data_IF_944955769522
#
_entry.id   IF_944955769522
#
_cell.length_a   1.000
_cell.length_b   1.000
_cell.length_c   1.000
_cell.angle_alpha   90.00
_cell.angle_beta   90.00
_cell.angle_gamma   90.00
#
_symmetry.space_group_name_H-M   'P 1'
#
loop_
_entity.id
_entity.type
_entity.pdbx_description
1 polymer ?
#
# COMPACT_ATOMS: atom_id res chain seq x y z
N UNK A 1 -20.11 17.31 -9.34
CA UNK A 1 -18.49 16.95 -8.49
C UNK A 1 -18.35 15.81 -9.09
N UNK A 2 -16.65 16.28 -9.50
CA UNK A 2 -15.79 14.63 -9.96
C UNK A 2 -15.79 14.15 -8.32
N UNK A 3 -15.99 12.81 -8.87
CA UNK A 3 -15.55 11.95 -7.83
C UNK A 3 -13.78 12.26 -7.73
N UNK A 4 -13.30 11.82 -6.90
CA UNK A 4 -11.77 11.48 -7.15
C UNK A 4 -11.76 10.16 -7.10
N UNK A 5 -10.91 9.84 -8.34
CA UNK A 5 -10.57 8.38 -8.09
C UNK A 5 -9.46 7.65 -7.32
N UNK A 6 -9.97 6.54 -7.21
CA UNK A 6 -9.24 5.62 -5.71
C UNK A 6 -7.53 6.02 -6.29
N UNK A 7 -6.86 5.75 -5.22
CA UNK A 7 -5.27 5.86 -5.53
C UNK A 7 -5.00 4.62 -6.33
N UNK A 8 -4.36 5.04 -7.38
CA UNK A 8 -3.44 4.49 -8.48
C UNK A 8 -2.50 3.38 -7.72
N UNK A 9 -2.04 2.51 -8.84
CA UNK A 9 -1.22 1.10 -8.28
C UNK A 9 -0.02 1.60 -7.88
N UNK A 10 0.73 2.54 -8.14
CA UNK A 10 2.19 2.98 -8.19
C UNK A 10 2.08 3.65 -6.83
N UNK A 11 1.21 4.28 -6.46
CA UNK A 11 0.87 5.21 -5.18
C UNK A 11 1.05 3.49 -3.89
N UNK A 12 -0.32 2.90 -4.20
CA UNK A 12 -0.37 2.31 -3.53
C UNK A 12 1.15 1.19 -2.78
N UNK A 13 1.57 0.69 -4.09
CA UNK A 13 3.06 0.12 -3.98
C UNK A 13 3.92 1.18 -2.88
N UNK A 14 3.79 2.36 -3.69
CA UNK A 14 5.18 3.08 -2.35
C UNK A 14 4.46 3.40 -1.27
N UNK A 15 3.32 3.23 -1.10
CA UNK A 15 2.68 3.13 0.16
C UNK A 15 3.28 2.24 1.21
N UNK A 16 2.90 0.80 0.51
CA UNK A 16 3.06 -0.47 0.73
C UNK A 16 4.57 -0.91 1.61
N UNK A 17 5.71 -0.14 0.69
CA UNK A 17 6.77 -0.24 0.82
C UNK A 17 7.49 1.01 1.99
N UNK A 18 6.79 1.76 2.28
CA UNK A 18 7.41 2.97 3.10
C UNK A 18 7.02 2.34 4.26
N UNK A 19 6.53 1.16 5.00
CA UNK A 19 6.55 0.24 6.23
C UNK A 19 7.51 -0.76 6.41
N UNK A 20 8.46 -0.70 5.52
CA UNK A 20 9.78 -1.74 5.20
C UNK A 20 10.77 -1.10 4.63
N UNK A 21 10.83 -0.38 4.72
CA UNK A 21 12.57 1.00 4.36
C UNK A 21 13.50 0.15 5.28
N UNK A 22 13.10 0.15 6.77
CA UNK A 22 14.48 -0.61 7.68
C UNK A 22 14.93 -1.97 6.98
N UNK A 23 14.29 -2.71 5.83
CA UNK A 23 15.11 -3.56 5.99
C UNK A 23 15.70 -4.07 4.49
N UNK A 24 16.41 -2.75 3.86
CA UNK A 24 16.85 -2.70 2.56
C UNK A 24 18.32 -3.26 2.61
N UNK A 25 19.14 -3.40 3.85
CA UNK A 25 20.35 -3.98 3.36
C UNK A 25 20.28 -5.24 4.67
N UNK A 26 18.64 -5.65 5.22
CA UNK A 26 18.75 -7.39 5.65
C UNK A 26 18.94 -8.16 4.69
N UNK A 27 19.49 -9.11 5.25
CA UNK A 27 19.84 -11.09 4.25
C UNK A 27 18.89 -11.41 4.57
N UNK A 28 17.92 -11.36 5.07
CA UNK A 28 16.10 -12.03 5.17
C UNK A 28 15.25 -10.84 5.18
N UNK A 29 14.30 -10.76 4.91
CA UNK A 29 13.44 -10.02 4.37
C UNK A 29 11.62 -10.46 4.44
N UNK A 30 10.86 -9.60 5.03
CA UNK A 30 9.60 -9.70 5.08
C UNK A 30 8.81 -10.26 3.71
N UNK A 31 8.06 -11.05 3.45
CA UNK A 31 7.57 -11.80 2.43
C UNK A 31 6.05 -10.95 1.54
N UNK A 32 6.30 -9.40 2.54
CA UNK A 32 5.61 -8.31 2.17
C UNK A 32 6.38 -7.63 1.13
N UNK A 33 7.77 -7.78 0.77
CA UNK A 33 8.42 -7.38 -0.05
C UNK A 33 8.84 -7.91 -1.54
N UNK A 34 8.16 -9.26 -1.56
CA UNK A 34 8.11 -10.04 -2.51
C UNK A 34 6.90 -9.80 -3.82
N UNK A 35 7.73 -10.37 -5.02
CA UNK A 35 6.40 -9.66 -5.74
C UNK A 35 4.99 -10.23 -5.35
N UNK A 36 4.80 -11.65 -5.08
CA UNK A 36 3.37 -12.01 -4.31
C UNK A 36 2.93 -11.22 -3.28
N UNK A 37 3.81 -10.69 -2.24
CA UNK A 37 3.61 -9.99 -1.45
C UNK A 37 2.94 -8.53 -1.60
N UNK A 38 4.01 -7.75 -2.26
CA UNK A 38 3.15 -7.09 -2.94
C UNK A 38 2.16 -6.77 -3.93
N UNK A 39 1.94 -7.59 -4.46
CA UNK A 39 0.61 -8.02 -5.35
C UNK A 39 -0.72 -7.85 -4.36
N UNK A 40 -0.63 -8.60 -3.59
CA UNK A 40 -1.50 -9.27 -2.04
C UNK A 40 -2.00 -7.92 -1.35
N UNK A 41 -0.81 -7.39 -1.28
CA UNK A 41 -0.94 -5.66 -0.59
C UNK A 41 -1.72 -4.49 -0.98
N UNK A 42 -1.80 -4.39 -2.29
CA UNK A 42 -2.08 -3.54 -3.26
C UNK A 42 -3.49 -3.95 -3.83
N UNK A 43 -3.66 -5.35 -3.95
CA UNK A 43 -4.95 -6.10 -4.53
C UNK A 43 -4.67 -5.80 -6.52
N UNK A 44 -3.80 -6.15 -6.50
CA UNK A 44 -3.85 -6.31 -7.98
C UNK A 44 -3.14 -7.77 -8.39
N UNK A 45 -3.39 -8.38 -9.82
CA UNK A 45 -2.88 -9.68 -10.04
C UNK A 45 -1.30 -9.39 -9.97
N UNK A 46 -0.84 -10.86 -9.46
CA UNK A 46 0.86 -11.00 -10.03
C UNK A 46 1.42 -10.60 -11.29
N UNK A 47 0.38 -10.77 -12.63
CA UNK A 47 1.26 -10.69 -13.43
C UNK A 47 1.08 -9.62 -13.63
N UNK A 48 0.09 -8.16 -12.80
CA UNK A 48 0.66 -6.93 -13.19
C UNK A 48 1.84 -6.14 -12.58
N UNK A 49 2.41 -7.05 -11.23
CA UNK A 49 3.47 -6.44 -10.56
C UNK A 49 4.25 -6.32 -11.06
N UNK A 50 5.02 -6.82 -12.33
CA UNK A 50 6.51 -6.49 -13.14
C UNK A 50 6.50 -5.55 -13.90
N UNK A 51 5.29 -4.59 -14.47
CA UNK A 51 4.79 -3.63 -14.90
C UNK A 51 5.13 -2.30 -14.31
N UNK A 52 3.91 -2.39 -12.95
CA UNK A 52 4.44 -1.21 -12.12
C UNK A 52 6.33 -0.80 -11.43
N UNK A 53 6.56 -2.05 -11.16
CA UNK A 53 7.66 -1.87 -10.44
C UNK A 53 8.58 -1.48 -11.18
N UNK A 54 8.36 -1.96 -13.04
CA UNK A 54 9.41 -1.46 -14.05
C UNK A 54 9.45 0.05 -14.23
N UNK A 55 7.84 0.40 -13.91
CA UNK A 55 7.85 1.99 -13.69
C UNK A 55 8.23 3.06 -12.56
N UNK A 56 8.20 1.92 -11.37
CA UNK A 56 8.96 2.57 -10.45
C UNK A 56 10.63 2.42 -10.64
N UNK A 57 11.07 1.80 -10.76
CA UNK A 57 12.28 1.47 -11.22
C UNK A 57 12.94 2.49 -11.81
N UNK A 58 12.02 2.75 -13.09
CA UNK A 58 12.73 3.75 -14.28
C UNK A 58 13.20 5.25 -13.66
N UNK A 59 12.02 5.23 -12.95
CA UNK A 59 11.99 6.17 -11.93
C UNK A 59 13.12 6.54 -10.81
N UNK A 60 13.48 5.58 -10.96
CA UNK A 60 14.90 5.57 -9.66
C UNK A 60 14.61 5.34 -8.02
N UNK A 61 13.25 4.77 -7.87
CA UNK A 61 12.30 5.04 -6.69
C UNK A 61 12.28 3.72 -5.93
N UNK A 62 12.86 2.64 -6.96
CA UNK A 62 13.22 0.99 -6.69
C UNK A 62 14.26 0.43 -6.98
N UNK A 63 14.92 -0.36 -5.90
CA UNK A 63 15.38 -0.97 -6.37
C UNK A 63 15.45 -2.79 -5.98
N UNK A 64 16.13 -3.64 -6.85
CA UNK A 64 15.52 -5.05 -6.93
C UNK A 64 16.47 -5.61 -6.57
N UNK A 65 16.72 -6.59 -5.38
CA UNK A 65 17.39 -7.66 -5.24
C UNK A 65 17.24 -8.84 -4.74
N UNK A 66 17.83 -9.98 -4.99
CA UNK A 66 17.60 -11.42 -4.63
C UNK A 66 17.98 -11.42 -2.57
N UNK A 67 16.67 -11.96 -2.32
CA UNK A 67 16.92 -11.83 -0.91
C UNK A 67 15.98 -13.07 -0.18
N UNK A 68 16.69 -13.37 1.17
CA UNK A 68 15.82 -14.70 1.83
C UNK A 68 14.32 -14.17 1.79
N UNK A 69 13.75 -14.58 1.45
CA UNK A 69 12.50 -14.01 2.25
C UNK A 69 12.01 -14.79 2.80
N UNK A 70 10.82 -14.65 4.27
CA UNK A 70 10.67 -15.84 5.63
C UNK A 70 9.41 -16.47 5.08
N UNK A 71 9.89 -17.25 5.36
CA UNK A 71 8.28 -18.79 4.94
C UNK A 71 9.28 -19.11 3.27
N UNK A 72 9.88 -18.51 2.32
CA UNK A 72 10.33 -19.11 1.62
C UNK A 72 11.58 -19.63 1.20
N UNK A 73 11.62 -20.96 0.86
CA UNK A 73 13.14 -22.01 1.04
C UNK A 73 14.31 -21.52 -0.19
N UNK A 74 13.64 -20.69 -1.02
CA UNK A 74 14.92 -19.95 -1.91
C UNK A 74 14.90 -18.49 -2.11
N UNK A 75 15.88 -18.18 -2.50
CA UNK A 75 15.78 -17.06 -2.54
C UNK A 75 14.93 -16.48 -3.93
N UNK A 76 14.05 -15.26 -3.57
CA UNK A 76 13.47 -14.10 -4.18
C UNK A 76 13.83 -13.25 -4.28
N UNK A 77 13.30 -12.52 -5.72
CA UNK A 77 13.43 -10.85 -6.05
C UNK A 77 12.85 -10.32 -4.90
N UNK A 78 13.61 -8.87 -4.17
CA UNK A 78 12.62 -8.45 -3.21
C UNK A 78 13.10 -7.05 -3.65
N UNK A 79 11.97 -5.97 -3.33
CA UNK A 79 11.97 -4.74 -3.79
C UNK A 79 11.97 -3.52 -3.00
N UNK A 80 13.04 -2.33 -2.94
CA UNK A 80 13.39 -1.83 -1.48
C UNK A 80 13.13 -0.57 -2.11
N UNK A 81 12.77 0.93 -1.49
CA UNK A 81 12.77 2.10 -1.37
C UNK A 81 13.99 2.39 -1.65
N UNK A 82 14.77 3.45 -3.02
CA UNK A 82 15.88 4.69 -2.47
C UNK A 82 15.31 5.47 -2.08
N UNK A 83 16.80 6.61 -1.86
CA UNK A 83 16.47 7.49 -1.12
C UNK A 83 15.02 8.43 -1.60
N UNK A 84 15.44 8.66 -3.03
CA UNK A 84 14.01 9.28 -3.84
C UNK A 84 13.15 8.45 -3.93
N UNK A 85 13.17 7.53 -3.33
CA UNK A 85 11.73 6.63 -3.32
C UNK A 85 10.95 6.54 -2.00
N UNK A 86 11.97 7.03 -0.92
CA UNK A 86 11.34 6.94 0.11
C UNK A 86 10.75 8.45 0.37
N UNK A 87 11.56 9.58 -0.46
CA UNK A 87 10.70 10.69 -0.23
C UNK A 87 9.55 10.91 -1.32
N UNK A 88 9.36 10.43 -2.10
CA UNK A 88 8.32 10.74 -2.68
C UNK A 88 7.30 9.41 -2.61
N UNK A 89 7.65 8.33 -1.66
CA UNK A 89 6.51 7.57 -0.96
C UNK A 89 5.81 8.65 0.90
N UNK A 90 6.93 9.13 1.39
CA UNK A 90 6.35 10.28 2.43
C UNK A 90 5.48 11.18 1.60
N UNK A 91 5.94 12.29 0.22
CA UNK A 91 5.07 13.25 -0.04
C UNK A 91 3.74 12.40 -0.19
N UNK A 92 3.62 11.40 -0.96
CA UNK A 92 2.81 10.66 -1.84
C UNK A 92 1.64 10.24 -0.03
N UNK A 93 2.13 9.66 0.71
CA UNK A 93 1.16 9.82 2.16
C UNK A 93 0.76 11.02 2.16
N UNK A 94 1.71 12.09 2.68
CA UNK A 94 0.98 13.71 2.83
C UNK A 94 0.24 13.82 2.13
N UNK A 95 0.00 13.77 1.03
CA UNK A 95 -1.00 14.03 -0.32
C UNK A 95 -1.97 12.87 0.26
N UNK A 96 -2.26 11.81 0.54
CA UNK A 96 -2.89 10.55 0.30
C UNK A 96 -3.88 10.29 1.63
N UNK A 97 -3.25 11.53 2.47
CA UNK A 97 -3.96 11.54 3.94
C UNK A 97 -5.18 12.32 3.93
N UNK A 98 -4.96 13.66 3.38
CA UNK A 98 -5.80 14.28 2.85
C UNK A 98 -7.27 13.32 2.04
N UNK A 99 -7.09 12.70 0.92
CA UNK A 99 -7.93 12.13 0.21
C UNK A 99 -9.63 11.65 1.10
N UNK A 100 -10.45 12.24 0.61
CA UNK A 100 -11.97 12.26 0.94
C UNK A 100 -12.65 10.68 0.75
N UNK A 101 -13.09 9.90 1.56
CA UNK A 101 -13.85 8.68 1.28
C UNK A 101 -15.07 9.60 2.07
N UNK A 102 -16.09 7.74 1.85
CA UNK A 102 -17.29 7.34 2.55
C UNK A 102 -17.07 6.42 3.86
N UNK A 103 -17.13 6.39 4.59
CA UNK A 103 -17.28 5.14 5.60
C UNK A 103 -19.12 4.79 5.59
N UNK A 104 -19.46 3.43 5.86
CA UNK A 104 -20.15 3.50 6.46
C UNK A 104 -20.03 2.77 7.66
N UNK A 105 -20.84 2.86 8.87
CA UNK A 105 -20.04 2.72 10.06
C UNK A 105 -21.53 1.26 10.64
N UNK A 106 -20.72 1.03 11.76
CA UNK A 106 -21.37 -0.18 12.58
C UNK A 106 -22.92 -0.35 12.46
N UNK A 107 -23.92 1.21 12.99
CA UNK A 107 -25.08 1.57 12.83
C UNK A 107 -25.52 1.76 11.43
N UNK A 108 -24.79 1.91 10.18
CA UNK A 108 -24.55 1.95 8.84
C UNK A 108 -24.75 3.46 8.43
N UNK A 109 -24.63 4.49 9.60
CA UNK A 109 -24.55 5.50 9.30
C UNK A 109 -23.56 5.72 8.44
N UNK A 110 -23.47 7.04 7.02
CA UNK A 110 -22.50 7.20 6.04
C UNK A 110 -21.71 8.28 6.39
N UNK A 111 -20.37 8.22 7.23
CA UNK A 111 -19.70 9.39 7.45
C UNK A 111 -18.74 9.69 6.42
N UNK A 112 -18.97 10.95 5.76
CA UNK A 112 -17.53 11.71 4.74
C UNK A 112 -16.22 12.03 5.83
N UNK A 113 -15.33 11.27 5.52
CA UNK A 113 -13.89 11.65 6.24
C UNK A 113 -12.29 11.53 5.51
N UNK A 114 -11.26 11.61 6.05
CA UNK A 114 -10.62 11.68 4.87
C UNK A 114 -9.98 10.22 5.29
N UNK A 115 -8.86 10.02 4.34
CA UNK A 115 -8.45 8.90 4.67
C UNK A 115 -7.46 8.91 6.36
N UNK A 116 -6.57 9.98 6.24
CA UNK A 116 -5.86 9.96 7.48
C UNK A 116 -6.48 9.72 9.21
N UNK A 117 -8.17 10.77 8.85
CA UNK A 117 -9.00 10.41 9.61
C UNK A 117 -9.29 9.00 10.22
N UNK A 118 -9.69 7.97 8.94
CA UNK A 118 -10.32 6.46 9.44
C UNK A 118 -8.38 6.47 10.18
N UNK A 119 -7.63 6.55 9.39
CA UNK A 119 -6.67 5.62 9.81
C UNK A 119 -6.24 5.70 11.37
N UNK A 120 -6.54 6.92 11.60
CA UNK A 120 -6.43 7.16 13.47
C UNK A 120 -7.60 7.08 13.89
N UNK A 121 -8.46 7.00 13.25
CA UNK A 121 -9.74 6.46 14.37
C UNK A 121 -10.48 4.69 14.27
N UNK A 122 -9.34 3.85 13.74
CA UNK A 122 -9.94 2.86 13.66
C UNK A 122 -9.14 1.75 15.02
N UNK A 123 -10.14 1.12 15.84
CA UNK A 123 -10.09 0.28 16.62
C UNK A 123 -8.36 -0.40 16.56
N UNK A 124 -8.59 -0.92 15.50
CA UNK A 124 -7.58 -1.75 15.10
C UNK A 124 -6.63 -1.29 14.33
N UNK A 125 -5.00 -1.51 14.23
CA UNK A 125 -4.33 -0.63 13.24
C UNK A 125 -4.06 -1.89 12.32
N UNK A 126 -4.88 -0.66 11.31
CA UNK A 126 -4.41 -1.24 9.88
C UNK A 126 -3.56 -0.07 8.92
N UNK A 127 -2.85 -0.61 8.48
CA UNK A 127 -1.96 -0.03 7.24
C UNK A 127 -3.04 1.30 6.58
N UNK A 128 -2.43 2.44 6.22
CA UNK A 128 -3.23 3.33 5.11
C UNK A 128 -3.28 2.03 3.71
N UNK A 129 -2.05 1.80 3.23
CA UNK A 129 -2.53 0.46 1.91
C UNK A 129 -3.93 -0.49 2.43
N UNK A 130 -3.64 -1.07 3.70
CA UNK A 130 -5.13 -1.64 3.53
C UNK A 130 -6.00 -1.29 3.90
N UNK A 131 -6.56 -0.35 4.05
CA UNK A 131 -7.67 0.52 3.83
C UNK A 131 -7.93 1.26 2.35
N UNK A 132 -7.12 1.69 1.91
CA UNK A 132 -7.25 1.56 0.43
C UNK A 132 -7.67 0.31 -0.72
N UNK A 133 -7.30 -1.01 0.37
CA UNK A 133 -7.42 -2.18 -0.66
C UNK A 133 -8.96 -2.52 -0.55
N UNK A 134 -9.85 -2.57 0.48
CA UNK A 134 -10.84 -2.44 0.99
C UNK A 134 -11.91 -1.53 0.35
N UNK A 135 -11.65 -0.18 0.11
CA UNK A 135 -12.44 0.62 -0.68
C UNK A 135 -12.73 0.46 -1.70
N UNK A 136 -13.67 0.48 -2.17
CA UNK A 136 -14.53 0.40 -3.53
C UNK A 136 -14.66 1.29 -4.19
N UNK A 137 -15.02 1.13 -5.82
CA UNK A 137 -14.33 1.48 -6.83
C UNK A 137 -14.99 3.06 -6.50
N UNK A 138 -15.90 3.40 -6.02
CA UNK A 138 -16.76 4.87 -5.52
C UNK A 138 -15.49 5.34 -4.13
N UNK A 139 -14.49 4.72 -3.95
CA UNK A 139 -14.26 5.49 -2.40
C UNK A 139 -15.36 5.52 -1.53
N UNK A 140 -16.02 4.03 -1.29
CA UNK A 140 -16.53 3.72 0.19
C UNK A 140 -15.82 2.53 1.09
N UNK A 141 -15.75 2.61 1.76
CA UNK A 141 -14.65 1.98 2.94
C UNK A 141 -16.60 1.51 4.15
N UNK A 142 -16.69 0.31 3.88
CA UNK A 142 -17.72 -0.56 4.05
C UNK A 142 -16.70 -0.82 5.57
N UNK A 143 -17.12 -0.39 6.92
CA UNK A 143 -15.97 -0.05 8.21
C UNK A 143 -16.24 -1.96 8.95
N UNK A 144 -17.61 -2.01 8.57
CA UNK A 144 -18.14 -3.30 8.84
C UNK A 144 -17.46 -4.72 8.67
N UNK A 145 -16.95 -4.62 7.42
CA UNK A 145 -15.75 -5.97 6.52
C UNK A 145 -14.24 -5.50 6.60
N UNK A 146 -14.10 -4.91 7.98
CA UNK A 146 -12.98 -4.25 8.65
C UNK A 146 -12.63 -5.55 9.48
N UNK A 147 -13.39 -5.82 10.27
CA UNK A 147 -13.28 -6.79 11.43
C UNK A 147 -12.90 -8.45 10.86
N UNK A 148 -12.09 -8.93 11.62
CA UNK A 148 -11.58 -9.74 11.24
C UNK A 148 -12.15 -11.08 11.60
#
# INVERSE_FOLDING_TARGET
MSVQPKPGVQERILLHLLDYSDFKNSVEVPFALSQMGIANAVAIARSNVPRAIAGLKDQGLLIERQAHVTGVSRKRKAYFLTDPGMNVSEDTWERLRHFQLRSIMDDGAIINSTLGEINDHLEFSMRPVDIIRYMDDNCVLDTRTLSA
#
